data_IF_140045759889
#
_entry.id   IF_140045759889
#
_cell.length_a   1.000
_cell.length_b   1.000
_cell.length_c   1.000
_cell.angle_alpha   90.00
_cell.angle_beta   90.00
_cell.angle_gamma   90.00
#
_symmetry.space_group_name_H-M   'P 1'
#
loop_
_entity.id
_entity.type
_entity.pdbx_description
1 polymer ?
#
# COMPACT_ATOMS: atom_id res chain seq x y z
N UNK A 1 -1.92 14.10 -6.87
CA UNK A 1 -2.28 12.84 -7.58
C UNK A 1 -2.90 12.82 -9.01
N UNK A 2 -1.84 12.37 -9.52
CA UNK A 2 -1.80 12.66 -10.98
C UNK A 2 -1.71 11.52 -12.16
N UNK A 3 -1.43 10.38 -12.02
CA UNK A 3 -2.22 9.33 -12.40
C UNK A 3 -2.80 8.20 -12.07
N UNK A 4 -4.11 9.06 -12.85
CA UNK A 4 -5.40 7.87 -13.19
C UNK A 4 -6.50 7.98 -11.85
N UNK A 5 -6.33 8.05 -10.88
CA UNK A 5 -7.26 8.41 -9.73
C UNK A 5 -7.90 9.27 -9.47
N UNK A 6 -8.62 9.50 -10.36
CA UNK A 6 -9.43 11.23 -10.56
C UNK A 6 -10.54 10.54 -9.87
N UNK A 7 -11.01 9.22 -9.83
CA UNK A 7 -12.22 9.08 -8.76
C UNK A 7 -11.84 7.66 -7.96
N UNK A 8 -11.78 7.83 -6.50
CA UNK A 8 -11.66 6.64 -5.44
C UNK A 8 -12.93 5.50 -6.24
N UNK A 9 -12.00 4.60 -5.98
CA UNK A 9 -13.54 3.16 -6.33
C UNK A 9 -13.99 3.11 -4.63
N UNK A 10 -15.61 2.50 -5.05
CA UNK A 10 -16.32 2.52 -3.74
C UNK A 10 -15.43 1.81 -2.30
N UNK A 11 -14.95 1.21 -2.44
CA UNK A 11 -13.97 0.70 -1.51
C UNK A 11 -12.92 1.55 -0.70
N UNK A 12 -11.94 2.52 -1.76
CA UNK A 12 -11.35 3.27 -1.52
C UNK A 12 -11.79 4.75 -0.72
N UNK A 13 -12.89 5.14 -1.39
CA UNK A 13 -13.58 5.96 -0.89
C UNK A 13 -14.15 6.01 0.72
N UNK A 14 -14.74 4.68 1.03
CA UNK A 14 -15.31 4.28 2.28
C UNK A 14 -14.24 3.63 3.10
N UNK A 15 -13.11 3.73 2.71
CA UNK A 15 -12.48 2.66 3.99
C UNK A 15 -10.53 4.35 3.67
N UNK A 16 -10.54 4.59 3.18
CA UNK A 16 -9.21 5.85 2.89
C UNK A 16 -9.14 6.38 4.12
N UNK A 17 -10.59 7.61 4.46
CA UNK A 17 -10.83 8.22 5.56
C UNK A 17 -10.30 7.87 6.70
N UNK A 18 -10.88 6.55 7.20
CA UNK A 18 -10.48 6.26 8.50
C UNK A 18 -9.28 5.47 8.13
N UNK A 19 -8.49 4.90 7.14
CA UNK A 19 -7.46 4.28 7.60
C UNK A 19 -6.07 5.59 7.49
N UNK A 20 -6.55 6.82 6.97
CA UNK A 20 -5.65 7.66 7.52
C UNK A 20 -5.16 8.11 8.92
N UNK A 21 -6.57 8.06 9.36
CA UNK A 21 -6.27 8.17 11.00
C UNK A 21 -5.80 7.30 11.86
N UNK A 22 -5.07 6.15 11.03
CA UNK A 22 -3.96 4.88 11.96
C UNK A 22 -5.33 4.04 12.46
N UNK A 23 -6.92 3.97 12.21
CA UNK A 23 -7.75 3.00 12.45
C UNK A 23 -7.37 1.57 11.90
N UNK A 24 -7.76 0.55 12.74
CA UNK A 24 -8.05 -0.85 12.36
C UNK A 24 -9.28 -1.17 11.32
N UNK A 25 -9.09 -1.72 10.14
CA UNK A 25 -9.88 -1.73 9.24
C UNK A 25 -10.02 -3.41 8.71
N UNK A 26 -11.17 -3.87 8.45
CA UNK A 26 -11.70 -4.86 7.54
C UNK A 26 -11.99 -4.24 6.75
N UNK A 27 -11.81 -4.94 5.45
CA UNK A 27 -11.88 -4.38 3.83
C UNK A 27 -12.57 -5.54 3.07
N UNK A 28 -13.49 -5.76 2.59
CA UNK A 28 -13.79 -7.00 1.88
C UNK A 28 -14.35 -6.20 0.73
N UNK A 29 -13.82 -6.44 -0.51
CA UNK A 29 -14.46 -6.23 -2.14
C UNK A 29 -13.91 -7.50 -3.08
N UNK A 30 -14.02 -7.61 -4.21
CA UNK A 30 -13.68 -8.04 -5.20
C UNK A 30 -12.01 -7.86 -6.01
N UNK A 31 -11.86 -9.00 -6.58
CA UNK A 31 -10.63 -8.78 -6.87
C UNK A 31 -10.72 -7.49 -8.01
N UNK A 32 -9.62 -6.56 -7.61
CA UNK A 32 -9.19 -5.31 -8.53
C UNK A 32 -10.31 -4.23 -8.30
N UNK A 33 -10.81 -4.29 -6.74
CA UNK A 33 -11.40 -3.39 -6.14
C UNK A 33 -10.65 -2.07 -5.93
N UNK A 34 -9.24 -2.12 -5.83
CA UNK A 34 -8.73 -1.13 -5.66
C UNK A 34 -8.04 -0.98 -3.83
N UNK A 35 -8.44 -2.61 -3.60
CA UNK A 35 -7.95 -2.55 -1.51
C UNK A 35 -6.15 -2.69 -1.79
N UNK A 36 -5.13 -2.63 -3.00
CA UNK A 36 -3.99 -2.97 -2.61
C UNK A 36 -3.61 -0.91 -2.68
N UNK A 37 -4.22 -0.80 -3.81
CA UNK A 37 -3.91 1.00 -3.57
C UNK A 37 -4.40 1.76 -2.69
N UNK A 38 -5.70 1.15 -1.93
CA UNK A 38 -5.75 1.77 -0.98
C UNK A 38 -4.30 1.20 0.76
N UNK A 39 -4.30 0.20 0.55
CA UNK A 39 -3.33 -0.19 1.35
C UNK A 39 -2.37 1.01 1.42
N UNK A 40 -1.48 0.94 0.33
CA UNK A 40 -0.08 1.64 0.05
C UNK A 40 -0.58 3.49 0.10
N UNK A 41 -1.53 4.02 -0.68
CA UNK A 41 -1.07 5.62 -0.05
C UNK A 41 -1.18 5.57 1.11
N UNK A 42 -2.63 4.55 1.84
CA UNK A 42 -2.81 5.07 3.49
C UNK A 42 -1.54 4.73 3.86
N UNK A 43 -0.29 3.73 3.81
CA UNK A 43 1.11 3.59 4.49
C UNK A 43 1.61 4.41 4.32
N UNK A 44 1.63 4.65 3.07
CA UNK A 44 3.05 6.04 2.20
C UNK A 44 2.33 7.26 3.33
N UNK A 45 1.43 7.18 3.22
CA UNK A 45 0.88 9.25 4.10
C UNK A 45 1.25 9.02 5.67
N UNK A 46 1.49 8.18 6.48
CA UNK A 46 1.49 7.49 7.47
C UNK A 46 3.46 7.50 7.68
N UNK A 47 4.08 7.02 6.60
CA UNK A 47 4.88 6.94 6.91
C UNK A 47 6.34 8.12 7.25
N UNK A 48 6.78 8.09 8.64
CA UNK A 48 8.00 8.96 8.93
C UNK A 48 9.68 8.20 9.20
N UNK A 49 10.53 7.85 7.54
CA UNK A 49 11.44 7.39 7.83
C UNK A 49 12.29 7.80 8.84
N UNK A 50 12.54 6.56 9.23
CA UNK A 50 13.97 6.38 9.77
C UNK A 50 14.76 5.22 9.63
N UNK A 51 16.49 5.69 9.17
CA UNK A 51 17.38 4.65 8.84
C UNK A 51 17.60 3.94 9.47
N UNK A 52 17.73 2.32 9.04
CA UNK A 52 17.45 1.28 9.60
C UNK A 52 16.35 0.65 10.13
N UNK A 53 14.67 1.00 10.18
CA UNK A 53 14.19 0.71 10.81
C UNK A 53 12.78 0.44 9.81
N UNK A 54 12.21 -0.79 9.78
CA UNK A 54 10.90 -1.21 9.46
C UNK A 54 9.73 -0.47 9.80
N UNK A 55 9.31 0.45 8.93
CA UNK A 55 7.79 0.83 10.07
C UNK A 55 6.71 0.52 9.66
N UNK A 56 6.54 -0.29 8.42
CA UNK A 56 5.36 -0.95 7.45
C UNK A 56 5.57 -2.88 7.36
N UNK A 57 4.90 -3.24 7.78
CA UNK A 57 4.75 -5.02 7.09
C UNK A 57 3.62 -5.33 6.57
N UNK A 58 3.77 -5.64 5.21
CA UNK A 58 2.58 -5.81 4.29
C UNK A 58 2.60 -7.66 4.10
N UNK A 59 2.01 -8.18 4.60
CA UNK A 59 1.92 -9.73 4.36
C UNK A 59 0.93 -10.10 2.79
N UNK A 60 1.24 -11.06 1.91
CA UNK A 60 0.17 -11.67 1.03
C UNK A 60 0.61 -13.05 1.01
N UNK A 61 -0.47 -13.74 0.49
CA UNK A 61 -0.41 -15.38 0.76
C UNK A 61 0.29 -16.00 -0.53
N UNK A 62 0.99 -15.11 -1.08
CA UNK A 62 1.61 -15.82 -2.56
C UNK A 62 3.04 -14.74 -3.15
N UNK A 63 3.66 -15.23 -3.53
CA UNK A 63 5.19 -14.25 -4.04
C UNK A 63 4.30 -13.22 -5.24
N UNK A 64 3.83 -13.66 -6.41
CA UNK A 64 3.40 -13.15 -7.42
C UNK A 64 2.88 -11.83 -6.79
N UNK A 65 1.32 -11.76 -5.62
CA UNK A 65 0.71 -10.97 -5.33
C UNK A 65 1.83 -10.33 -4.43
N UNK A 66 2.69 -10.71 -3.74
CA UNK A 66 3.49 -9.51 -2.50
C UNK A 66 4.47 -8.59 -4.04
N UNK A 67 5.61 -9.50 -5.45
CA UNK A 67 5.99 -8.33 -6.29
C UNK A 67 5.15 -7.45 -6.75
N UNK A 68 3.87 -8.08 -6.91
CA UNK A 68 2.49 -7.24 -7.45
C UNK A 68 2.22 -5.80 -6.46
N UNK A 69 2.73 -5.71 -4.94
CA UNK A 69 2.58 -4.90 -4.42
C UNK A 69 3.41 -4.01 -4.14
N UNK A 70 4.84 -5.02 -3.69
CA UNK A 70 6.05 -4.34 -4.52
C UNK A 70 6.25 -3.03 -5.42
N UNK A 71 5.72 -3.53 -5.99
CA UNK A 71 5.62 -2.55 -7.83
C UNK A 71 4.79 -1.42 -7.55
N UNK A 72 3.92 -1.37 -6.97
CA UNK A 72 2.74 -0.41 -6.47
C UNK A 72 3.45 0.39 -5.21
N UNK A 73 4.13 0.05 -4.68
CA UNK A 73 4.38 0.59 -3.52
C UNK A 73 5.60 1.54 -4.57
N UNK A 74 6.46 1.00 -5.12
CA UNK A 74 7.58 1.85 -5.83
C UNK A 74 7.23 2.65 -7.35
N UNK A 75 6.21 2.57 -7.66
CA UNK A 75 5.34 3.18 -8.68
C UNK A 75 4.84 4.78 -8.00
N UNK A 76 3.90 4.45 -6.87
CA UNK A 76 3.04 5.51 -5.79
C UNK A 76 4.26 6.29 -4.85
N UNK A 77 5.60 5.66 -4.76
CA UNK A 77 6.30 6.05 -3.77
C UNK A 77 7.51 6.70 -4.64
N UNK A 78 7.05 7.09 -5.90
CA UNK A 78 8.73 7.67 -6.91
C UNK A 78 9.29 9.02 -6.88
N UNK A 79 8.40 9.81 -5.68
CA UNK A 79 8.87 10.96 -5.89
C UNK A 79 9.31 11.32 -4.28
N UNK A 80 9.36 10.18 -3.58
CA UNK A 80 9.35 10.38 -2.10
C UNK A 80 11.30 9.43 -2.09
N UNK A 81 11.51 10.38 -1.81
CA UNK A 81 13.50 9.75 -1.74
C UNK A 81 14.00 8.99 -1.07
N UNK A 82 13.32 9.47 0.20
CA UNK A 82 13.59 8.39 1.31
C UNK A 82 12.81 6.96 1.51
N UNK A 83 12.11 6.51 0.49
CA UNK A 83 11.40 5.26 1.25
C UNK A 83 12.14 4.28 0.50
N UNK A 84 12.37 3.21 1.40
CA UNK A 84 13.33 1.73 0.97
C UNK A 84 12.02 1.13 1.07
N UNK A 85 12.07 -0.16 -0.13
CA UNK A 85 10.60 -1.06 0.10
C UNK A 85 11.52 -2.55 0.20
N UNK A 86 11.41 -3.31 0.47
CA UNK A 86 12.74 -5.11 0.87
C UNK A 86 11.13 -5.79 0.87
N UNK A 87 11.64 -6.66 -0.57
CA UNK A 87 10.46 -7.75 -0.35
C UNK A 87 11.12 -9.09 -0.29
N UNK A 88 10.57 -10.07 0.61
CA UNK A 88 10.59 -10.67 1.00
C UNK A 88 10.10 -12.11 0.88
N UNK A 89 10.06 -13.16 0.11
CA UNK A 89 9.68 -14.44 -0.02
C UNK A 89 10.34 -15.56 0.26
N UNK A 90 10.20 -16.72 0.49
CA UNK A 90 10.78 -17.61 0.77
C UNK A 90 11.25 -18.46 -0.60
N UNK A 91 12.63 -19.03 -0.97
CA UNK A 91 12.80 -19.97 -1.68
C UNK A 91 12.13 -21.44 -1.62
N UNK A 92 11.74 -22.01 -2.27
CA UNK A 92 11.30 -23.44 -2.30
C UNK A 92 12.58 -24.32 -2.03
#
# INVERSE_FOLDING_TARGET
LAQGYMHPTEVQFKCLPQALLGKNIICQGSNRSGKTTLAVISTLSQLKPVDGAVSFLVLSPTREKASKIKEEYERLSKNLTSVKIGLFCGDV
#
